data_IF_632802508188
#
_entry.id   IF_632802508188
#
_cell.length_a   1.000
_cell.length_b   1.000
_cell.length_c   1.000
_cell.angle_alpha   90.00
_cell.angle_beta   90.00
_cell.angle_gamma   90.00
#
_symmetry.space_group_name_H-M   'P 1'
#
loop_
_entity.id
_entity.type
_entity.pdbx_description
1 polymer ?
#
# COMPACT_ATOMS: atom_id res chain seq x y z
N UNK A 1 43.24 100.57 13.72
CA UNK A 1 42.26 99.63 13.65
C UNK A 1 42.11 98.66 12.40
N UNK A 2 42.41 97.16 12.52
CA UNK A 2 42.70 96.40 11.46
C UNK A 2 41.33 95.20 11.66
N UNK A 3 40.27 95.15 10.93
CA UNK A 3 39.02 94.45 10.46
C UNK A 3 39.66 92.80 10.36
N UNK A 4 39.15 91.90 11.05
CA UNK A 4 39.33 90.79 11.12
C UNK A 4 38.21 90.01 10.16
N UNK A 5 38.90 89.47 9.28
CA UNK A 5 37.77 88.93 8.05
C UNK A 5 37.76 87.82 8.87
N UNK A 6 36.44 87.07 9.28
CA UNK A 6 36.46 85.11 9.69
C UNK A 6 35.65 84.07 8.05
N UNK A 7 37.11 83.81 7.82
CA UNK A 7 36.51 82.74 7.00
C UNK A 7 35.47 81.54 7.61
N UNK A 8 34.48 81.39 6.31
CA UNK A 8 33.51 80.58 6.67
C UNK A 8 34.18 79.15 6.52
N UNK A 9 33.75 78.09 7.47
CA UNK A 9 34.44 76.69 7.72
C UNK A 9 33.59 75.79 6.79
N UNK A 10 34.41 75.31 5.62
CA UNK A 10 33.66 74.12 4.45
C UNK A 10 33.24 73.00 5.35
N UNK A 11 32.30 72.64 5.29
CA UNK A 11 31.65 70.96 6.36
C UNK A 11 32.16 70.11 4.93
N UNK A 12 33.57 69.26 4.87
CA UNK A 12 33.87 68.15 4.34
C UNK A 12 32.76 67.20 4.57
N UNK A 13 31.88 66.80 3.16
CA UNK A 13 31.40 65.94 2.98
C UNK A 13 32.19 63.92 2.98
N UNK A 14 32.22 63.66 3.88
CA UNK A 14 32.79 62.38 3.98
C UNK A 14 32.38 61.55 2.47
N UNK A 15 33.48 61.45 1.70
CA UNK A 15 32.60 60.28 0.61
C UNK A 15 32.19 59.03 1.41
N UNK A 16 30.89 58.62 1.24
CA UNK A 16 30.55 57.30 1.31
C UNK A 16 31.60 56.44 0.95
N UNK A 17 32.26 54.80 2.08
CA UNK A 17 33.22 54.32 1.71
C UNK A 17 32.50 53.80 0.59
N UNK A 18 33.24 53.39 -0.74
CA UNK A 18 32.97 52.51 -1.89
C UNK A 18 32.76 51.03 -1.77
N UNK A 19 33.42 50.38 -0.41
CA UNK A 19 33.64 49.60 -0.04
C UNK A 19 31.94 49.24 0.39
N UNK A 20 31.08 50.26 0.87
CA UNK A 20 29.82 49.72 1.27
C UNK A 20 28.80 49.53 0.32
N UNK A 21 29.25 50.70 -0.88
CA UNK A 21 28.15 50.56 -1.81
C UNK A 21 28.70 49.54 -2.63
N UNK A 22 29.60 48.75 -2.82
CA UNK A 22 29.92 47.62 -3.41
C UNK A 22 29.39 46.50 -2.74
N UNK A 23 29.23 46.68 -1.38
CA UNK A 23 28.40 45.11 -0.58
C UNK A 23 27.32 45.45 -1.15
N UNK A 24 26.28 46.78 -0.58
CA UNK A 24 25.07 46.94 -0.96
C UNK A 24 24.61 46.60 -2.55
N UNK A 25 25.68 46.64 -3.28
CA UNK A 25 25.02 46.06 -4.69
C UNK A 25 25.47 44.84 -4.76
N UNK A 26 26.40 43.96 -4.40
CA UNK A 26 26.56 42.69 -4.09
C UNK A 26 25.47 42.07 -3.80
N UNK A 27 25.01 42.28 -2.54
CA UNK A 27 23.68 41.47 -1.92
C UNK A 27 22.95 41.93 -2.36
N UNK A 28 22.47 43.15 -2.96
CA UNK A 28 20.72 42.98 -3.55
C UNK A 28 21.19 42.22 -4.83
N UNK A 29 22.28 42.00 -5.49
CA UNK A 29 22.38 40.77 -6.88
C UNK A 29 22.30 39.73 -6.36
N UNK A 30 22.31 39.22 -5.06
CA UNK A 30 22.41 37.47 -4.41
C UNK A 30 20.84 37.49 -4.45
N UNK A 31 20.32 38.70 -3.67
CA UNK A 31 18.54 38.67 -3.06
C UNK A 31 17.78 39.01 -4.65
N UNK A 32 18.44 39.55 -5.49
CA UNK A 32 17.23 39.13 -7.16
C UNK A 32 18.02 37.93 -7.61
N UNK A 33 19.31 37.16 -7.51
CA UNK A 33 18.87 36.15 -8.08
C UNK A 33 18.56 34.70 -7.62
N UNK A 34 18.66 35.12 -6.50
CA UNK A 34 17.90 33.79 -5.42
C UNK A 34 16.50 33.94 -5.82
N UNK A 35 15.80 35.09 -5.62
CA UNK A 35 14.43 35.35 -6.23
C UNK A 35 13.79 34.86 -7.53
N UNK A 36 15.01 35.39 -8.49
CA UNK A 36 14.95 34.49 -9.72
C UNK A 36 14.85 32.56 -9.94
N UNK A 37 15.62 32.27 -9.40
CA UNK A 37 16.16 31.34 -9.15
C UNK A 37 14.78 30.29 -8.55
N UNK A 38 14.15 31.03 -7.91
CA UNK A 38 12.93 30.24 -6.89
C UNK A 38 11.86 30.38 -8.27
N UNK A 39 11.72 31.20 -8.64
CA UNK A 39 10.43 31.52 -9.76
C UNK A 39 10.72 30.74 -10.90
N UNK A 40 11.91 30.30 -10.95
CA UNK A 40 11.69 29.56 -12.66
C UNK A 40 11.80 28.21 -12.14
N UNK A 41 12.20 27.62 -10.99
CA UNK A 41 12.30 26.01 -10.14
C UNK A 41 10.69 26.11 -10.25
N UNK A 42 9.80 27.54 -9.73
CA UNK A 42 8.40 27.01 -9.42
C UNK A 42 7.21 27.35 -10.68
N UNK A 43 7.73 27.77 -11.76
CA UNK A 43 7.73 28.38 -13.01
C UNK A 43 7.93 26.42 -13.84
N UNK A 44 8.90 25.91 -13.86
CA UNK A 44 9.91 24.38 -14.79
C UNK A 44 8.11 23.53 -13.77
N UNK A 45 8.37 23.80 -12.27
CA UNK A 45 7.47 22.93 -11.93
C UNK A 45 5.85 22.70 -11.89
N UNK A 46 5.34 24.09 -12.26
CA UNK A 46 3.85 24.53 -12.65
C UNK A 46 3.68 24.35 -13.80
N UNK A 47 4.45 23.99 -14.98
CA UNK A 47 4.47 23.92 -16.29
C UNK A 47 4.66 22.30 -16.73
N UNK A 48 4.69 21.54 -15.84
CA UNK A 48 5.20 20.22 -15.42
C UNK A 48 3.79 19.59 -15.16
N UNK A 49 3.22 20.36 -13.99
CA UNK A 49 1.52 19.59 -13.80
C UNK A 49 0.73 19.88 -14.37
N UNK A 50 1.01 21.09 -15.31
CA UNK A 50 -0.07 21.78 -16.29
C UNK A 50 -0.49 20.30 -18.19
N UNK A 51 0.63 19.05 -18.01
CA UNK A 51 -0.02 18.48 -19.01
C UNK A 51 -1.27 18.08 -17.94
N UNK A 52 -2.23 18.01 -18.69
CA UNK A 52 -3.72 17.68 -18.53
C UNK A 52 -3.57 15.76 -18.75
N UNK A 53 -2.80 15.56 -17.28
CA UNK A 53 -3.35 14.21 -16.75
C UNK A 53 -4.56 13.90 -17.17
N UNK A 54 -5.60 13.25 -17.93
CA UNK A 54 -6.58 12.61 -17.83
C UNK A 54 -6.23 11.70 -17.00
N UNK A 55 -6.52 12.16 -15.71
CA UNK A 55 -7.14 10.90 -14.53
C UNK A 55 -7.89 9.94 -14.63
N UNK A 56 -7.29 9.19 -15.88
CA UNK A 56 -8.28 8.24 -16.56
C UNK A 56 -9.13 7.64 -15.01
N UNK A 57 -10.24 6.98 -15.41
CA UNK A 57 -11.14 6.45 -14.04
C UNK A 57 -10.38 4.95 -13.89
N UNK A 58 -9.61 4.70 -12.97
CA UNK A 58 -8.87 3.38 -12.51
C UNK A 58 -9.73 3.05 -11.17
N UNK A 59 -9.62 1.49 -11.45
CA UNK A 59 -10.72 0.93 -10.78
C UNK A 59 -10.80 -0.54 -10.44
N UNK A 60 -10.62 -1.12 -9.68
CA UNK A 60 -10.56 -2.56 -9.27
C UNK A 60 -11.01 -2.72 -8.52
N UNK A 61 -11.90 -4.56 -8.93
CA UNK A 61 -13.13 -5.23 -7.87
C UNK A 61 -12.60 -6.93 -7.65
N UNK A 62 -12.64 -6.88 -6.37
CA UNK A 62 -11.99 -7.94 -5.99
C UNK A 62 -13.52 -9.06 -5.69
N UNK A 63 -13.40 -9.96 -7.01
CA UNK A 63 -14.40 -11.16 -6.89
C UNK A 63 -13.98 -12.44 -6.26
N UNK A 64 -14.66 -12.72 -5.21
CA UNK A 64 -15.06 -13.83 -4.58
C UNK A 64 -16.34 -14.89 -4.79
N UNK A 65 -15.59 -15.81 -5.28
CA UNK A 65 -16.62 -16.79 -5.49
C UNK A 65 -18.14 -16.73 -7.01
N UNK A 66 -17.28 -15.85 -7.84
CA UNK A 66 -17.93 -14.98 -8.89
C UNK A 66 -19.34 -14.07 -8.29
N UNK A 67 -19.13 -13.52 -6.89
CA UNK A 67 -19.77 -12.29 -6.86
C UNK A 67 -18.96 -11.39 -6.15
N UNK A 68 -18.82 -10.33 -6.78
CA UNK A 68 -18.20 -8.91 -6.69
C UNK A 68 -18.86 -8.65 -4.75
N UNK A 69 -17.43 -8.45 -4.33
CA UNK A 69 -16.74 -8.62 -2.98
C UNK A 69 -16.58 -7.62 -2.20
N UNK A 70 -15.77 -6.28 -2.81
CA UNK A 70 -15.17 -5.25 -2.48
C UNK A 70 -14.99 -4.71 -3.62
N UNK A 71 -14.41 -3.25 -4.10
CA UNK A 71 -14.25 -2.26 -5.18
C UNK A 71 -13.88 -1.09 -4.61
N UNK A 72 -12.82 -0.28 -5.66
CA UNK A 72 -12.25 0.61 -5.21
C UNK A 72 -12.05 1.39 -6.69
N UNK A 73 -12.83 2.58 -7.33
CA UNK A 73 -13.17 3.06 -8.59
C UNK A 73 -12.80 4.70 -8.26
N UNK A 74 -12.24 5.06 -8.80
CA UNK A 74 -11.95 6.18 -8.96
C UNK A 74 -12.51 7.05 -9.90
N UNK A 75 -13.32 8.05 -10.27
CA UNK A 75 -13.62 8.92 -11.32
C UNK A 75 -13.47 10.09 -11.34
N UNK A 76 -12.33 10.57 -12.66
CA UNK A 76 -12.05 11.66 -12.83
C UNK A 76 -12.91 12.81 -12.96
N UNK A 77 -13.97 12.66 -13.38
CA UNK A 77 -14.64 13.62 -13.46
C UNK A 77 -15.48 14.62 -12.23
N UNK A 78 -14.96 13.91 -11.32
CA UNK A 78 -15.80 14.07 -9.80
C UNK A 78 -14.79 14.43 -8.69
N UNK A 79 -13.41 14.04 -9.44
CA UNK A 79 -12.20 13.79 -8.22
C UNK A 79 -12.81 12.64 -7.16
N UNK A 80 -13.54 12.42 -7.29
CA UNK A 80 -14.46 10.63 -6.14
C UNK A 80 -14.03 9.82 -5.74
N UNK A 81 -13.67 9.24 -5.15
CA UNK A 81 -13.62 7.69 -4.51
C UNK A 81 -14.83 6.84 -4.74
N UNK A 82 -15.11 5.78 -5.26
CA UNK A 82 -16.30 5.47 -4.77
C UNK A 82 -15.65 3.78 -4.55
N UNK A 83 -16.17 3.46 -2.83
CA UNK A 83 -15.81 2.10 -2.45
C UNK A 83 -16.63 1.64 -2.07
N UNK A 84 -16.80 0.41 -1.68
CA UNK A 84 -17.35 -0.85 -0.73
C UNK A 84 -16.19 -1.90 -0.21
N UNK A 85 -16.78 -2.11 1.05
CA UNK A 85 -15.56 -3.34 1.39
C UNK A 85 -16.56 -4.87 1.66
N UNK A 86 -16.35 -5.56 1.38
CA UNK A 86 -16.66 -6.86 1.71
C UNK A 86 -15.60 -7.88 2.77
N UNK A 87 -16.51 -8.69 3.18
CA UNK A 87 -15.75 -9.99 4.27
C UNK A 87 -15.75 -10.76 3.28
N UNK A 88 -14.21 -11.16 3.46
CA UNK A 88 -13.58 -12.55 3.13
C UNK A 88 -14.38 -13.64 3.81
N UNK A 89 -13.80 -14.63 2.83
CA UNK A 89 -14.65 -16.29 3.53
C UNK A 89 -16.52 -15.74 4.17
N UNK A 90 -16.66 -15.07 3.92
CA UNK A 90 -18.03 -14.92 4.90
C UNK A 90 -18.86 -16.38 4.57
N UNK A 91 -18.58 -16.91 3.54
CA UNK A 91 -19.90 -18.18 2.99
C UNK A 91 -19.07 -19.42 3.42
N UNK A 92 -18.07 -19.51 4.01
CA UNK A 92 -17.64 -20.88 4.78
C UNK A 92 -18.03 -21.26 6.10
N UNK A 93 -18.79 -21.42 6.87
CA UNK A 93 -19.71 -21.53 7.54
C UNK A 93 -20.88 -22.02 6.63
N UNK A 94 -21.39 -21.37 5.35
CA UNK A 94 -22.24 -21.98 5.27
C UNK A 94 -21.73 -23.13 4.24
N UNK A 95 -20.62 -22.81 3.66
CA UNK A 95 -20.05 -24.88 3.18
C UNK A 95 -20.13 -25.71 4.08
N UNK A 96 -19.78 -25.59 5.53
CA UNK A 96 -19.56 -26.54 6.40
C UNK A 96 -20.73 -27.03 7.12
N UNK A 97 -21.95 -26.10 6.59
CA UNK A 97 -23.23 -26.44 8.00
C UNK A 97 -22.88 -25.90 9.34
N UNK A 98 -22.21 -24.65 9.51
CA UNK A 98 -22.03 -23.63 10.24
C UNK A 98 -20.66 -23.95 11.16
N UNK A 99 -20.16 -25.13 10.87
CA UNK A 99 -18.77 -25.91 11.98
C UNK A 99 -17.42 -25.79 10.59
N UNK A 100 -16.79 -25.01 10.88
CA UNK A 100 -15.40 -25.40 9.78
C UNK A 100 -14.75 -26.34 10.38
N UNK A 101 -14.31 -27.48 9.33
CA UNK A 101 -13.78 -28.78 9.63
C UNK A 101 -12.10 -28.58 9.23
N UNK A 102 -11.41 -28.84 10.07
CA UNK A 102 -10.08 -29.10 10.23
C UNK A 102 -9.81 -30.02 8.80
N UNK A 103 -8.35 -29.73 8.51
CA UNK A 103 -8.25 -30.51 7.24
C UNK A 103 -9.04 -30.72 5.50
N UNK A 104 -10.23 -29.97 6.16
CA UNK A 104 -11.41 -30.12 4.79
C UNK A 104 -11.20 -28.78 3.75
N UNK A 105 -11.36 -29.01 2.24
CA UNK A 105 -10.71 -27.61 1.66
C UNK A 105 -12.23 -27.16 1.03
N UNK A 106 -12.46 -25.96 0.70
CA UNK A 106 -13.57 -25.04 1.16
C UNK A 106 -12.66 -24.47 -0.29
N UNK A 107 -14.26 -24.15 -0.65
CA UNK A 107 -13.92 -23.65 -2.13
C UNK A 107 -13.96 -21.96 -1.78
N UNK A 108 -12.78 -21.19 -2.33
CA UNK A 108 -12.58 -19.70 -2.26
C UNK A 108 -12.08 -19.45 -3.53
N UNK A 109 -12.75 -19.44 -4.55
CA UNK A 109 -12.31 -18.54 -5.58
C UNK A 109 -12.48 -17.36 -5.92
N UNK A 110 -10.78 -16.82 -5.68
CA UNK A 110 -10.28 -15.00 -5.92
C UNK A 110 -10.07 -14.81 -6.90
N UNK A 111 -10.39 -13.62 -7.78
CA UNK A 111 -10.23 -12.93 -8.91
C UNK A 111 -10.24 -11.48 -8.91
N UNK A 112 -9.45 -11.53 -9.68
CA UNK A 112 -9.70 -9.26 -9.83
C UNK A 112 -10.32 -9.03 -11.26
N UNK A 113 -11.21 -8.31 -10.88
CA UNK A 113 -11.64 -7.59 -12.40
C UNK A 113 -11.34 -5.62 -12.47
N UNK A 114 -11.22 -5.42 -13.47
CA UNK A 114 -10.97 -3.93 -14.33
C UNK A 114 -12.60 -3.67 -14.17
N UNK A 115 -12.58 -2.43 -13.03
CA UNK A 115 -13.68 -1.79 -13.17
C UNK A 115 -13.37 -0.20 -13.29
N UNK A 116 -12.26 -0.22 -13.94
CA UNK A 116 -11.63 1.06 -14.21
C UNK A 116 -12.34 1.23 -16.01
N UNK A 117 -11.36 2.42 -16.29
CA UNK A 117 -11.35 2.71 -17.83
C UNK A 117 -10.46 2.81 -18.43
N UNK A 118 -9.40 2.48 -18.03
CA UNK A 118 -7.66 2.20 -18.41
C UNK A 118 -7.41 0.68 -18.35
N UNK A 119 -6.57 0.41 -19.10
CA UNK A 119 -5.97 -0.88 -19.19
C UNK A 119 -4.53 -0.41 -17.50
N UNK A 120 -4.58 -1.74 -16.78
CA UNK A 120 -4.00 -1.93 -15.59
C UNK A 120 -3.10 -2.45 -15.70
N UNK A 121 -2.13 -2.61 -14.63
CA UNK A 121 -1.26 -4.03 -13.92
C UNK A 121 -1.99 -3.87 -12.44
N UNK A 122 -2.45 -5.38 -11.69
CA UNK A 122 -2.65 -5.61 -10.59
C UNK A 122 -2.15 -6.12 -9.63
N UNK A 123 -1.94 -5.67 -8.56
CA UNK A 123 -1.22 -6.24 -7.56
C UNK A 123 -2.35 -6.98 -6.36
N UNK A 124 -2.22 -8.35 -6.07
CA UNK A 124 -2.61 -8.10 -4.84
C UNK A 124 -2.15 -8.37 -3.28
N UNK A 125 -2.57 -8.05 -2.19
CA UNK A 125 -1.97 -9.04 -0.95
C UNK A 125 -2.56 -9.67 -0.22
N UNK A 126 -2.70 -10.80 0.18
CA UNK A 126 -3.38 -11.04 1.00
C UNK A 126 -3.01 -11.51 2.74
N UNK A 127 -3.89 -11.17 3.60
CA UNK A 127 -3.19 -11.29 4.77
C UNK A 127 -4.01 -11.95 5.54
N UNK A 128 -3.13 -13.12 6.41
CA UNK A 128 -4.11 -13.81 7.26
C UNK A 128 -3.59 -13.83 8.52
N UNK A 129 -4.03 -13.99 9.63
CA UNK A 129 -4.00 -13.56 10.73
C UNK A 129 -5.18 -14.52 11.95
N UNK A 130 -4.35 -15.20 12.77
CA UNK A 130 -5.81 -15.13 14.21
C UNK A 130 -6.36 -14.06 15.30
N UNK A 131 -7.62 -14.03 15.62
CA UNK A 131 -7.85 -13.39 16.46
C UNK A 131 -8.77 -13.51 17.63
N UNK A 132 -8.91 -13.11 18.39
CA UNK A 132 -9.67 -13.14 19.65
C UNK A 132 -10.83 -12.26 19.44
N UNK A 133 -11.77 -12.93 21.02
CA UNK A 133 -13.34 -12.80 20.09
C UNK A 133 -13.16 -11.28 20.28
N UNK A 134 -12.47 -10.41 20.70
CA UNK A 134 -12.35 -8.74 20.74
C UNK A 134 -12.02 -8.55 19.13
N UNK A 135 -11.33 -8.78 18.37
CA UNK A 135 -11.07 -8.95 16.83
C UNK A 135 -9.58 -8.64 16.89
N UNK A 136 -8.61 -8.78 18.16
CA UNK A 136 -7.39 -8.41 18.31
C UNK A 136 -6.58 -9.41 18.13
N UNK A 137 -5.12 -9.27 16.84
CA UNK A 137 -4.79 -10.00 16.37
C UNK A 137 -3.82 -10.69 17.43
N UNK A 138 -3.40 -12.29 17.30
CA UNK A 138 -3.02 -12.83 18.21
C UNK A 138 -2.43 -13.41 17.53
N UNK A 139 -0.39 -12.76 17.83
CA UNK A 139 1.08 -12.98 17.49
C UNK A 139 1.36 -14.15 17.32
N UNK A 140 1.27 -14.76 18.98
CA UNK A 140 1.47 -16.11 18.92
C UNK A 140 1.24 -17.57 18.29
N UNK A 141 0.44 -17.18 17.66
CA UNK A 141 -0.53 -18.11 16.83
C UNK A 141 -0.11 -18.43 15.71
N UNK A 142 0.20 -19.47 14.26
CA UNK A 142 1.03 -19.95 13.62
C UNK A 142 -0.09 -19.34 12.43
N UNK A 143 -0.24 -17.89 11.56
CA UNK A 143 -0.85 -18.32 10.04
C UNK A 143 -1.02 -18.90 9.31
N UNK A 144 0.40 -19.70 9.55
CA UNK A 144 0.86 -20.58 8.38
C UNK A 144 -0.35 -21.78 8.19
N UNK A 145 -1.30 -22.23 9.29
CA UNK A 145 -2.00 -22.77 9.48
C UNK A 145 -3.36 -22.94 8.91
N UNK A 146 -3.70 -21.85 8.10
CA UNK A 146 -4.48 -21.10 6.76
C UNK A 146 -3.99 -20.90 5.92
N UNK A 147 -4.43 -22.24 5.64
CA UNK A 147 -3.42 -22.50 4.20
C UNK A 147 -4.58 -22.26 3.05
N UNK A 148 -4.28 -21.26 2.01
CA UNK A 148 -5.16 -20.76 0.58
C UNK A 148 -4.10 -21.19 0.05
N UNK A 149 -4.53 -22.18 -1.67
CA UNK A 149 -4.20 -22.76 -2.24
C UNK A 149 -3.79 -21.60 -3.41
N UNK A 150 -2.78 -20.71 -3.88
CA UNK A 150 -2.25 -19.79 -4.97
C UNK A 150 -2.00 -20.35 -5.75
N UNK A 151 -2.78 -20.13 -7.21
CA UNK A 151 -2.69 -20.12 -8.47
C UNK A 151 -1.10 -19.40 -9.06
N UNK A 152 0.02 -19.64 -8.68
CA UNK A 152 1.35 -19.50 -8.91
C UNK A 152 1.45 -19.83 -10.75
N UNK A 153 0.86 -20.60 -11.41
CA UNK A 153 1.04 -20.75 -12.50
C UNK A 153 0.30 -19.47 -13.48
N UNK A 154 -0.55 -18.88 -12.97
CA UNK A 154 -0.74 -17.72 -13.41
C UNK A 154 -0.61 -16.72 -12.94
N UNK A 155 -0.57 -16.36 -11.75
CA UNK A 155 -0.36 -15.34 -10.72
C UNK A 155 1.97 -15.38 -10.64
N UNK A 156 2.06 -13.92 -10.48
CA UNK A 156 3.56 -14.10 -10.31
C UNK A 156 3.73 -14.03 -8.82
N UNK A 157 3.95 -14.92 -7.57
CA UNK A 157 4.41 -14.84 -6.11
C UNK A 157 5.61 -13.87 -5.78
N UNK A 158 5.08 -12.77 -5.57
CA UNK A 158 6.42 -12.42 -4.65
C UNK A 158 6.89 -13.17 -3.72
N UNK A 159 8.00 -13.72 -3.32
CA UNK A 159 8.35 -14.52 -2.36
C UNK A 159 9.62 -13.67 -1.05
N UNK A 160 9.82 -12.53 -1.96
CA UNK A 160 10.77 -11.56 -1.08
C UNK A 160 9.62 -10.20 -0.25
N UNK A 161 8.84 -10.71 -1.23
CA UNK A 161 7.76 -9.50 0.10
C UNK A 161 6.97 -10.28 0.85
N UNK A 162 6.66 -11.63 0.73
CA UNK A 162 5.87 -12.41 1.49
C UNK A 162 6.66 -12.98 2.50
N UNK A 163 5.31 -13.09 3.21
CA UNK A 163 5.83 -14.01 4.56
C UNK A 163 4.41 -14.86 5.12
N UNK A 164 4.70 -15.85 6.21
CA UNK A 164 3.71 -16.50 6.82
C UNK A 164 2.51 -16.07 6.88
N UNK A 165 2.29 -14.73 7.09
CA UNK A 165 0.49 -13.50 7.32
C UNK A 165 0.68 -12.92 6.05
N UNK A 166 1.02 -12.83 4.86
CA UNK A 166 1.23 -11.89 3.82
C UNK A 166 1.87 -12.73 2.85
N UNK A 167 0.97 -12.44 1.99
CA UNK A 167 1.22 -13.19 0.54
C UNK A 167 0.73 -12.30 -0.47
N UNK A 168 2.02 -11.72 -1.41
CA UNK A 168 2.29 -11.24 -2.49
C UNK A 168 2.00 -11.70 -3.97
N UNK A 169 0.90 -11.13 -4.97
CA UNK A 169 1.18 -11.80 -6.04
C UNK A 169 0.88 -10.94 -7.04
N UNK A 170 1.06 -10.85 -8.29
CA UNK A 170 0.93 -9.95 -9.07
C UNK A 170 0.85 -10.43 -10.17
N UNK A 171 -0.55 -9.86 -10.99
CA UNK A 171 -0.94 -10.37 -12.96
C UNK A 171 -0.24 -9.81 -14.02
N UNK A 172 0.42 -10.92 -14.33
CA UNK A 172 1.71 -10.86 -15.27
C UNK A 172 1.25 -9.95 -16.42
N UNK A 173 0.15 -9.71 -17.46
CA UNK A 173 -0.39 -9.08 -18.06
C UNK A 173 -1.05 -7.67 -17.80
N UNK A 174 -1.44 -7.32 -18.69
CA UNK A 174 -2.15 -6.11 -18.94
C UNK A 174 -3.91 -6.71 -18.38
N UNK A 175 -4.65 -5.64 -17.80
CA UNK A 175 -6.05 -6.19 -17.70
C UNK A 175 -6.52 -5.30 -17.87
N UNK A 176 -7.29 -4.99 -19.25
CA UNK A 176 -8.19 -4.26 -19.92
C UNK A 176 -9.43 -3.74 -19.22
N UNK A 177 -10.20 -2.43 -19.53
CA UNK A 177 -11.19 -2.66 -18.88
C UNK A 177 -12.34 -3.55 -19.23
N UNK A 178 -13.17 -3.81 -18.03
CA UNK A 178 -14.26 -4.91 -18.06
C UNK A 178 -13.67 -6.28 -17.51
N UNK A 179 -12.59 -6.62 -18.02
CA UNK A 179 -11.80 -8.02 -17.92
C UNK A 179 -11.67 -8.21 -16.64
N UNK A 180 -11.82 -9.79 -16.17
CA UNK A 180 -11.47 -10.38 -15.13
C UNK A 180 -10.29 -10.97 -15.10
N UNK A 181 -9.11 -11.31 -14.13
CA UNK A 181 -8.42 -12.10 -14.14
C UNK A 181 -8.37 -13.67 -14.51
N UNK A 182 -7.59 -14.83 -14.55
CA UNK A 182 -7.89 -15.78 -13.84
C UNK A 182 -7.61 -15.75 -12.32
N UNK A 183 -8.00 -16.71 -11.88
CA UNK A 183 -8.31 -17.08 -9.98
C UNK A 183 -7.04 -16.88 -9.77
N UNK A 184 -6.69 -16.06 -8.52
CA UNK A 184 -5.53 -16.35 -7.93
C UNK A 184 -5.31 -17.06 -6.91
N UNK A 185 -6.62 -17.48 -6.40
CA UNK A 185 -6.73 -18.41 -5.36
C UNK A 185 -7.93 -19.35 -5.95
N UNK A 186 -8.01 -20.33 -5.09
CA UNK A 186 -9.40 -21.24 -5.79
C UNK A 186 -10.10 -22.05 -4.09
N UNK A 187 -8.75 -22.36 -3.34
CA UNK A 187 -9.57 -23.48 -2.05
C UNK A 187 -8.65 -22.34 -0.65
N UNK A 188 -9.50 -22.62 0.50
CA UNK A 188 -8.81 -22.70 1.39
C UNK A 188 -8.76 -23.67 2.48
N UNK A 189 -8.32 -23.97 3.59
CA UNK A 189 -8.07 -25.28 4.03
C UNK A 189 -7.64 -24.52 6.18
N UNK A 190 -8.07 -24.97 7.05
CA UNK A 190 -7.66 -24.99 8.41
C UNK A 190 -6.87 -26.09 8.29
N UNK A 191 -5.56 -26.16 8.45
CA UNK A 191 -4.63 -27.17 9.14
C UNK A 191 -5.24 -27.82 9.90
N UNK A 192 -5.38 -29.43 10.02
CA UNK A 192 -5.77 -30.55 11.15
C UNK A 192 -4.49 -30.04 11.99
N UNK A 193 -3.34 -29.80 12.22
CA UNK A 193 -2.17 -29.85 13.21
C UNK A 193 -2.58 -28.53 14.04
N UNK A 194 -3.86 -27.81 14.18
CA UNK A 194 -4.51 -27.26 14.66
C UNK A 194 -4.99 -27.96 16.26
N UNK A 195 -5.42 -29.54 15.81
CA UNK A 195 -5.89 -30.27 16.82
C UNK A 195 -4.92 -30.40 17.66
N UNK A 196 -3.63 -30.55 17.05
CA UNK A 196 -2.74 -31.17 17.98
C UNK A 196 -1.99 -30.01 18.85
N UNK A 197 -2.00 -28.77 18.72
CA UNK A 197 -1.60 -27.79 19.38
C UNK A 197 -2.24 -27.62 20.72
N UNK A 198 -1.71 -28.21 21.58
CA UNK A 198 -1.77 -28.38 23.13
C UNK A 198 -0.98 -28.08 23.86
N UNK A 199 -1.49 -27.22 24.82
CA UNK A 199 -0.13 -26.87 25.50
C UNK A 199 -0.94 -27.37 26.87
N UNK A 200 0.01 -28.30 28.31
CA UNK A 200 -0.78 -29.06 29.25
C UNK A 200 -0.29 -27.93 30.44
N UNK A 201 -0.97 -27.71 31.01
CA UNK A 201 -1.09 -26.52 32.38
C UNK A 201 -1.12 -27.46 33.61
N UNK A 202 -0.12 -27.59 34.59
CA UNK A 202 -0.11 -28.20 35.84
C UNK A 202 -1.04 -27.22 36.84
N UNK A 203 -2.07 -27.73 37.34
CA UNK A 203 -2.43 -27.04 38.62
C UNK A 203 -2.28 -28.16 39.77
N UNK A 204 -1.90 -27.64 40.95
CA UNK A 204 -2.13 -28.15 42.31
C UNK A 204 -3.15 -27.63 43.23
N UNK A 205 -4.07 -28.79 43.70
CA UNK A 205 -5.62 -27.92 43.77
C UNK A 205 -4.84 -27.57 45.86
N UNK A 206 -5.94 -27.06 46.53
CA UNK A 206 -5.47 -27.13 47.59
C UNK A 206 -5.44 -28.05 48.74
N UNK A 207 -6.04 -29.39 48.13
CA UNK A 207 -6.14 -30.66 48.71
C UNK A 207 -4.51 -31.53 48.41
N UNK A 208 -3.73 -30.85 47.50
CA UNK A 208 -2.36 -31.57 47.43
C UNK A 208 -2.98 -32.44 46.00
N UNK A 209 -3.82 -32.18 45.23
CA UNK A 209 -4.15 -32.97 44.03
C UNK A 209 -3.62 -32.71 42.86
N UNK A 210 -2.87 -33.01 42.18
CA UNK A 210 -2.36 -32.95 40.81
C UNK A 210 -3.00 -32.94 39.54
N UNK A 211 -3.54 -31.60 39.01
CA UNK A 211 -4.40 -31.60 37.62
C UNK A 211 -3.74 -31.60 36.48
N UNK A 212 -3.48 -31.92 35.35
CA UNK A 212 -3.09 -32.08 34.66
C UNK A 212 -4.07 -30.90 32.79
N UNK A 213 -3.93 -30.21 33.00
CA UNK A 213 -5.26 -29.40 32.02
C UNK A 213 -4.93 -29.31 30.59
N UNK A 214 -5.16 -29.85 29.68
CA UNK A 214 -4.95 -29.66 28.27
C UNK A 214 -5.71 -28.33 27.67
N UNK A 215 -4.93 -27.26 27.25
CA UNK A 215 -5.31 -26.17 26.87
C UNK A 215 -5.57 -26.34 25.50
N UNK A 216 -6.30 -26.33 24.38
CA UNK A 216 -6.28 -26.37 22.81
C UNK A 216 -5.54 -24.96 22.57
N UNK A 217 -4.65 -24.23 21.87
CA UNK A 217 -4.26 -22.87 21.40
C UNK A 217 -5.07 -22.41 20.94
N UNK A 218 -5.76 -22.68 19.69
CA UNK A 218 -7.01 -22.60 18.85
C UNK A 218 -8.44 -22.10 19.57
N UNK A 219 -8.33 -23.24 20.55
CA UNK A 219 -9.44 -23.00 20.74
C UNK A 219 -10.21 -21.44 21.44
N UNK A 220 -11.70 -21.24 20.77
CA UNK A 220 -12.18 -19.90 20.38
C UNK A 220 -11.71 -18.90 19.73
N UNK A 221 -11.01 -19.24 18.53
CA UNK A 221 -9.72 -17.92 17.97
C UNK A 221 -10.84 -18.28 16.74
N UNK A 222 -10.85 -16.96 15.76
CA UNK A 222 -11.06 -16.75 14.72
C UNK A 222 -10.24 -16.28 13.78
N UNK A 223 -10.46 -16.82 12.83
CA UNK A 223 -9.26 -16.62 11.56
C UNK A 223 -10.11 -15.39 10.63
N UNK A 224 -9.22 -14.66 10.73
CA UNK A 224 -9.10 -13.33 9.94
C UNK A 224 -8.50 -13.53 8.14
N UNK A 225 -9.21 -13.08 7.27
CA UNK A 225 -8.38 -13.02 5.96
C UNK A 225 -8.46 -11.29 5.53
N UNK A 226 -7.77 -10.82 4.79
CA UNK A 226 -7.59 -9.59 4.50
C UNK A 226 -7.44 -9.81 2.93
N UNK A 227 -8.10 -8.95 1.77
CA UNK A 227 -7.09 -8.86 0.75
C UNK A 227 -7.08 -7.30 0.43
N UNK A 228 -5.90 -7.13 -0.27
CA UNK A 228 -5.50 -5.68 -1.14
C UNK A 228 -5.83 -5.72 -2.23
N UNK A 229 -6.14 -5.32 -3.01
CA UNK A 229 -5.90 -4.81 -4.31
C UNK A 229 -5.33 -3.51 -4.81
N UNK A 230 -4.54 -3.76 -5.29
CA UNK A 230 -3.85 -2.08 -6.26
C UNK A 230 -3.52 -2.35 -7.17
N UNK A 231 -3.62 -1.47 -8.26
CA UNK A 231 -3.71 -1.16 -9.59
C UNK A 231 -2.83 -0.07 -10.20
N UNK A 232 -2.22 -0.34 -11.26
CA UNK A 232 -1.81 1.10 -11.54
C UNK A 232 -2.01 0.69 -13.23
N UNK A 233 -1.58 2.07 -14.33
CA UNK A 233 -1.70 2.62 -15.35
C UNK A 233 -0.53 1.73 -16.11
N UNK A 234 -0.50 1.51 -17.31
CA UNK A 234 0.45 0.87 -18.23
C UNK A 234 1.47 1.46 -18.60
N UNK A 235 0.72 3.28 -18.89
CA UNK A 235 1.75 4.62 -19.04
C UNK A 235 3.20 4.35 -18.14
N UNK A 236 4.26 4.43 -18.43
CA UNK A 236 4.79 4.41 -17.81
C UNK A 236 5.84 3.42 -16.58
N UNK A 237 5.50 2.38 -17.10
CA UNK A 237 4.71 1.46 -15.84
C UNK A 237 5.37 1.15 -15.17
N UNK A 238 6.60 0.54 -15.62
CA UNK A 238 8.06 0.26 -14.62
C UNK A 238 8.36 1.25 -13.47
N UNK A 239 8.42 2.89 -13.97
CA UNK A 239 8.69 3.55 -13.09
C UNK A 239 7.27 3.85 -12.32
N UNK A 240 6.20 3.35 -12.26
CA UNK A 240 4.91 3.57 -11.48
C UNK A 240 4.98 1.97 -10.53
N UNK A 241 5.68 1.18 -11.08
CA UNK A 241 6.01 -0.10 -10.07
C UNK A 241 6.82 0.27 -9.18
N UNK A 242 7.52 1.08 -9.14
CA UNK A 242 8.74 0.93 -8.36
C UNK A 242 8.37 2.03 -7.57
N UNK A 243 7.59 3.25 -8.09
CA UNK A 243 7.52 4.11 -6.99
C UNK A 243 6.01 3.71 -6.06
N UNK A 244 5.06 3.30 -6.52
CA UNK A 244 3.88 2.68 -5.71
C UNK A 244 3.80 1.37 -5.23
N UNK A 245 4.42 0.58 -5.52
CA UNK A 245 4.38 -0.82 -4.77
C UNK A 245 6.33 -0.90 -4.65
N UNK A 246 7.06 -0.44 -4.81
CA UNK A 246 8.24 -0.66 -3.89
C UNK A 246 9.59 -1.75 -4.78
N UNK A 247 9.17 -2.05 -5.81
CA UNK A 247 9.46 -3.28 -6.37
C UNK A 247 10.25 -2.95 -7.73
N UNK A 248 11.04 -3.63 -7.63
CA UNK A 248 11.79 -3.79 -9.57
C UNK A 248 11.11 -4.70 -10.17
N UNK A 249 11.26 -4.33 -11.51
CA UNK A 249 10.04 -4.56 -12.42
C UNK A 249 10.37 -4.35 -13.92
N UNK A 250 10.74 -4.98 -14.66
CA UNK A 250 10.97 -5.10 -15.89
C UNK A 250 8.99 -5.77 -16.81
N UNK A 251 8.95 -4.34 -17.72
CA UNK A 251 7.82 -4.34 -18.70
C UNK A 251 8.03 -4.83 -20.34
N UNK A 252 7.96 -5.89 -20.63
CA UNK A 252 8.29 -5.86 -21.99
C UNK A 252 7.36 -6.95 -23.02
N UNK A 253 6.53 -6.03 -24.18
CA UNK A 253 5.00 -6.34 -24.93
C UNK A 253 3.78 -7.03 -24.03
N UNK A 254 3.59 -5.79 -22.61
CA UNK A 254 2.90 -5.71 -22.09
C UNK A 254 3.06 -7.11 -20.51
N UNK A 255 4.17 -7.82 -20.62
CA UNK A 255 4.06 -8.78 -20.22
C UNK A 255 4.65 -8.19 -18.70
N UNK A 256 4.65 -8.20 -17.52
CA UNK A 256 5.38 -7.74 -16.26
C UNK A 256 6.01 -8.85 -15.65
N UNK A 257 7.58 -8.72 -15.37
CA UNK A 257 8.37 -9.82 -14.62
C UNK A 257 8.89 -9.24 -13.49
N UNK A 258 9.14 -9.63 -12.38
CA UNK A 258 9.71 -9.35 -11.39
C UNK A 258 11.35 -9.23 -11.79
N UNK A 259 11.79 -8.67 -11.32
CA UNK A 259 13.46 -8.45 -11.33
C UNK A 259 14.23 -9.28 -9.74
#
# INVERSE_FOLDING_TARGET
>A
MKKTEKHPWKKSKRPFPLTLVLFLCASSLLLLGTVSGIRATLTYFSEYYTAQVEVSDIGVTLVENGADLSFRNYSGRNNLWNTRTGTLAATLPDQSGGKIQLGRLYREELSVRNSGKIDQYVRVRIFRSWVDDAGEKITTLSPALIDIHFLTDTWLLDESASTPERTVLYYPFILAPGQETPLFADTLRLDSAIASSVREETLIREDGTTVIRAIYAYDGRRLQLEAEVDALQTHNAEDAIRSAWGVDASVSGGTLRLG
#
